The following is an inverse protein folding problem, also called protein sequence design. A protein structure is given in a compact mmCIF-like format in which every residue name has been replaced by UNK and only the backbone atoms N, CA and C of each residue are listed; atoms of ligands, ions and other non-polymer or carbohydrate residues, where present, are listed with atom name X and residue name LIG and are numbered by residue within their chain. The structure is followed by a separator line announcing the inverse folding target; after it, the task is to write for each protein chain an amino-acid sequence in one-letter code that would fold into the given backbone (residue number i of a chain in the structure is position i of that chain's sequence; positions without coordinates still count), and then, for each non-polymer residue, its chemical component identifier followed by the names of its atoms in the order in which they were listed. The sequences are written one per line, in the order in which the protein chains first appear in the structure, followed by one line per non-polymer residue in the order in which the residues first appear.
data_IF_810647922954
#
_entry.id   IF_810647922954
#
_cell.length_a   1.000
_cell.length_b   1.000
_cell.length_c   1.000
_cell.angle_alpha   90.00
_cell.angle_beta   90.00
_cell.angle_gamma   90.00
#
_symmetry.space_group_name_H-M   'P 1'
#
loop_
_entity.id
_entity.type
_entity.pdbx_description
1 polymer ?
#
# COMPACT_ATOMS: atom_id res chain seq x y z
N UNK A 1 17.44 10.46 -1.18
CA UNK A 1 16.29 10.64 -0.58
C UNK A 1 15.21 9.74 -0.76
N UNK A 2 15.11 8.18 -0.86
CA UNK A 2 14.30 7.37 -1.60
C UNK A 2 13.36 6.41 -0.60
N UNK A 3 13.16 7.31 0.48
CA UNK A 3 12.43 6.08 1.36
C UNK A 3 10.89 6.24 0.74
N UNK A 4 11.21 4.93 0.36
CA UNK A 4 9.76 4.28 -0.25
C UNK A 4 9.31 3.40 0.59
N UNK A 5 8.66 3.33 1.14
CA UNK A 5 8.43 2.43 2.40
C UNK A 5 7.55 1.32 1.96
N UNK A 6 6.84 1.74 1.01
CA UNK A 6 5.80 0.59 0.09
C UNK A 6 6.46 0.21 -0.60
N UNK A 7 6.54 -1.60 -1.35
CA UNK A 7 7.37 -2.14 -2.27
C UNK A 7 7.10 -1.87 -3.57
N UNK A 8 7.83 -1.68 -4.55
CA UNK A 8 7.25 -1.26 -6.74
C UNK A 8 6.22 -2.54 -6.53
N UNK A 9 6.57 -4.22 -5.78
CA UNK A 9 5.28 -5.60 -6.01
C UNK A 9 4.46 -5.27 -5.82
N UNK A 10 3.99 -4.29 -4.08
CA UNK A 10 2.92 -3.83 -3.36
C UNK A 10 1.86 -3.02 -4.69
N UNK A 11 2.56 -2.08 -5.16
CA UNK A 11 1.76 -0.54 -6.11
C UNK A 11 1.61 -1.61 -7.09
N UNK A 12 2.15 -2.38 -7.71
CA UNK A 12 2.05 -3.29 -9.04
C UNK A 12 0.57 -4.08 -8.93
N UNK A 13 0.58 -5.04 -7.75
CA UNK A 13 -0.43 -5.71 -7.57
C UNK A 13 -1.91 -4.80 -7.17
N UNK A 14 -1.42 -3.51 -6.95
CA UNK A 14 -2.55 -2.65 -6.93
C UNK A 14 -3.26 -2.32 -7.85
N UNK A 15 -2.20 -1.85 -8.64
CA UNK A 15 -2.57 -1.70 -10.28
C UNK A 15 -3.20 -2.38 -11.27
N UNK A 16 -2.09 -4.15 -10.99
CA UNK A 16 -3.02 -5.00 -11.57
C UNK A 16 -4.25 -5.50 -11.26
N UNK A 17 -4.97 -5.05 -9.63
CA UNK A 17 -5.77 -5.51 -9.69
C UNK A 17 -7.18 -5.65 -9.89
N UNK A 18 -8.12 -6.40 -9.98
CA UNK A 18 -9.52 -6.18 -10.84
C UNK A 18 -10.45 -5.15 -10.32
N UNK A 19 -9.83 -5.07 -8.96
CA UNK A 19 -10.50 -4.19 -8.69
C UNK A 19 -10.10 -2.42 -8.38
N UNK A 20 -11.35 -1.38 -8.49
CA UNK A 20 -10.80 -0.14 -8.96
C UNK A 20 -9.69 -0.15 -7.75
N UNK A 21 -8.55 1.32 -7.54
CA UNK A 21 -7.83 1.57 -6.28
C UNK A 21 -8.63 2.21 -5.59
N UNK A 22 -9.64 3.33 -5.77
CA UNK A 22 -10.60 3.74 -4.68
C UNK A 22 -11.23 2.69 -4.34
N UNK A 23 -11.87 1.58 -4.44
CA UNK A 23 -12.77 0.61 -3.98
C UNK A 23 -11.68 -0.13 -2.88
N UNK A 24 -10.61 -0.26 -3.40
CA UNK A 24 -9.79 -0.81 -2.22
C UNK A 24 -9.31 -0.41 -1.31
N UNK A 25 -8.86 1.50 -1.51
CA UNK A 25 -8.59 2.37 -0.76
C UNK A 25 -9.85 2.20 0.47
N UNK A 26 -11.02 2.17 -0.07
CA UNK A 26 -12.49 2.76 0.59
C UNK A 26 -12.55 1.72 2.03
N UNK A 27 -12.33 0.24 1.03
CA UNK A 27 -12.63 -1.09 1.87
C UNK A 27 -11.19 -1.35 2.66
N UNK A 28 -10.06 -0.82 2.24
CA UNK A 28 -8.88 -0.66 3.39
C UNK A 28 -9.35 0.46 4.52
N UNK A 29 -10.06 1.49 4.34
CA UNK A 29 -10.42 2.47 5.50
C UNK A 29 -9.51 3.42 5.33
N UNK A 30 -8.79 4.33 3.84
CA UNK A 30 -7.95 4.30 3.59
C UNK A 30 -8.99 6.01 2.66
N UNK A 31 -9.25 7.23 2.82
CA UNK A 31 -9.43 8.48 2.70
C UNK A 31 -9.46 8.64 0.87
N UNK A 32 -10.20 8.93 -0.16
CA UNK A 32 -10.04 9.22 -1.47
C UNK A 32 -9.04 10.31 -1.61
N UNK A 33 -7.92 9.49 -2.55
CA UNK A 33 -6.29 10.21 -2.86
C UNK A 33 -5.57 9.56 -1.73
N UNK A 34 -6.17 9.37 -0.37
CA UNK A 34 -4.69 9.24 0.46
C UNK A 34 -3.67 8.07 0.39
N UNK A 35 -4.41 6.93 -0.31
CA UNK A 35 -3.63 5.63 -0.58
C UNK A 35 -2.70 6.19 -1.63
N UNK A 36 -3.59 7.07 -3.02
CA UNK A 36 -2.34 7.65 -3.90
C UNK A 36 -1.16 8.62 -3.19
N UNK A 37 -1.28 8.65 -2.32
CA UNK A 37 -0.07 9.83 -2.25
C UNK A 37 0.81 9.00 -1.18
N UNK A 38 0.36 7.94 -0.71
CA UNK A 38 1.49 6.39 -0.25
C UNK A 38 2.19 5.88 -1.91
N UNK A 39 1.50 5.28 -2.85
CA UNK A 39 1.75 4.90 -3.82
C UNK A 39 2.93 5.55 -4.18
N UNK A 40 2.27 7.07 -4.68
CA UNK A 40 3.55 8.14 -5.12
C UNK A 40 4.93 8.58 -3.97
N UNK A 41 4.49 7.81 -3.19
CA UNK A 41 5.92 8.61 -1.84
C UNK A 41 5.88 10.10 -1.42
N UNK A 42 4.50 10.71 -1.72
CA UNK A 42 4.38 11.70 -1.33
C UNK A 42 3.96 11.56 0.03
N UNK A 43 3.00 10.69 1.17
CA UNK A 43 3.55 10.49 2.56
C UNK A 43 3.88 9.59 2.45
N UNK A 44 4.71 9.43 3.83
CA UNK A 44 5.33 7.98 4.13
C UNK A 44 3.97 7.05 4.88
N UNK A 45 3.80 6.15 4.59
CA UNK A 45 3.37 4.57 5.52
C UNK A 45 3.81 4.84 6.70
N UNK A 46 3.05 4.35 7.78
CA UNK A 46 3.51 3.60 8.65
C UNK A 46 3.51 2.22 8.69
N UNK A 47 4.35 1.67 9.14
CA UNK A 47 4.48 -0.01 9.16
C UNK A 47 3.49 -0.49 10.50
N UNK A 48 2.74 0.57 11.43
CA UNK A 48 1.68 -0.16 12.36
C UNK A 48 0.20 0.16 11.63
N UNK A 49 0.04 1.05 10.64
CA UNK A 49 -1.17 1.34 9.83
C UNK A 49 -1.75 -0.09 9.63
N UNK A 50 -2.71 -0.49 10.15
CA UNK A 50 -3.73 -1.84 10.06
C UNK A 50 -4.35 -1.35 8.84
N UNK A 51 -4.63 -0.14 7.88
CA UNK A 51 -4.85 -0.54 6.48
C UNK A 51 -4.22 -0.55 5.93
N UNK A 52 -2.78 -1.18 5.62
CA UNK A 52 -2.27 -1.26 4.57
C UNK A 52 -2.13 -2.39 4.69
N UNK A 53 -2.63 -3.54 6.15
CA UNK A 53 -2.79 -4.72 6.40
C UNK A 53 -3.74 -5.16 5.71
N UNK A 54 -4.73 -4.54 5.96
CA UNK A 54 -5.96 -4.96 5.39
C UNK A 54 -6.17 -4.54 3.67
N UNK A 55 -5.59 -4.05 3.26
CA UNK A 55 -5.59 -3.67 1.45
C UNK A 55 -4.56 -4.50 1.07
N UNK A 56 -3.24 -4.95 1.72
CA UNK A 56 -3.04 -6.44 1.50
C UNK A 56 -3.51 -7.91 1.44
N UNK A 57 -4.71 -7.85 2.61
CA UNK A 57 -5.33 -8.69 2.45
C UNK A 57 -6.29 -8.77 1.56
N UNK A 58 -6.76 -7.87 1.09
CA UNK A 58 -7.58 -7.62 -0.28
C UNK A 58 -6.96 -8.41 -1.72
N UNK A 59 -5.60 -8.13 -1.58
CA UNK A 59 -5.02 -8.52 -3.00
C UNK A 59 -3.98 -9.50 -3.00
N UNK A 60 -4.38 -10.28 -2.06
CA UNK A 60 -3.32 -11.26 -1.38
C UNK A 60 -2.00 -11.16 -1.20
N UNK A 61 -1.70 -9.42 -0.94
CA UNK A 61 -0.14 -9.51 -0.54
C UNK A 61 0.12 -9.55 1.19
N UNK A 62 1.14 -10.39 1.28
CA UNK A 62 1.73 -10.10 2.75
C UNK A 62 2.32 -9.19 3.56
N UNK A 63 1.82 -9.04 4.78
CA UNK A 63 2.51 -8.19 5.01
C UNK A 63 3.79 -7.55 4.95
N UNK A 64 4.98 -8.59 4.62
CA UNK A 64 6.36 -8.49 4.73
C UNK A 64 7.02 -7.55 3.56
N UNK A 65 5.61 -7.89 2.21
CA UNK A 65 5.79 -7.82 0.87
C UNK A 65 5.09 -6.45 0.63
N UNK A 66 4.25 -5.72 1.21
CA UNK A 66 3.76 -4.60 1.27
C UNK A 66 4.68 -3.79 1.58
N UNK A 67 5.12 -3.71 2.77
CA UNK A 67 6.64 -2.90 3.21
C UNK A 67 8.12 -2.61 2.70
N UNK A 68 8.71 -1.95 2.17
CA UNK A 68 10.36 -2.35 1.84
C UNK A 68 11.23 -2.89 3.52
N UNK A 69 11.34 -3.87 3.57
CA UNK A 69 12.19 -4.61 4.73
C UNK A 69 13.29 -3.79 4.26
N UNK A 70 13.84 -2.86 5.36
CA UNK A 70 15.49 -2.36 4.87
C UNK A 70 16.04 -3.52 5.74
N UNK A 71 16.88 -4.40 4.92
CA UNK A 71 17.66 -5.67 5.34
C UNK A 71 19.41 -4.40 4.98
N UNK A 72 19.65 -4.14 6.03
CA UNK A 72 20.80 -3.62 6.75
C UNK A 72 21.59 -4.77 6.71
#
# INVERSE_FOLDING_TARGET
MNNKLVTEKFIFKIKISPRRQYELAQEAGFSSGMLSHFLNGISQPSVTDKRFIKLGKLIGVGANEIFKQNKE
#
